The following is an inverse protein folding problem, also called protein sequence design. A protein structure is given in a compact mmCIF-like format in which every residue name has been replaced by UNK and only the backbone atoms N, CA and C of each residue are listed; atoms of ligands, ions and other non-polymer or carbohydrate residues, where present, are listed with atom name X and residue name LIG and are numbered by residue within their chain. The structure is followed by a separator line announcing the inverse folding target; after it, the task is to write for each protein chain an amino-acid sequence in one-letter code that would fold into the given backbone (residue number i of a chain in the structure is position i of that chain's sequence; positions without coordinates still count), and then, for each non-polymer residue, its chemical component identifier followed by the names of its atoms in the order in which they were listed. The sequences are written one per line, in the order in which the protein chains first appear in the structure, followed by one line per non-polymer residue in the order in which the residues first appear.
data_IF_798485469143
#
_entry.id   IF_798485469143
#
_cell.length_a   1.000
_cell.length_b   1.000
_cell.length_c   1.000
_cell.angle_alpha   90.00
_cell.angle_beta   90.00
_cell.angle_gamma   90.00
#
_symmetry.space_group_name_H-M   'P 1'
#
loop_
_entity.id
_entity.type
_entity.pdbx_description
1 polymer ?
#
# COMPACT_ATOMS: atom_id res chain seq x y z
N UNK A 1 44.62 26.86 -14.71
CA UNK A 1 45.10 25.51 -14.39
C UNK A 1 43.82 25.20 -13.69
N UNK A 2 42.88 24.50 -14.32
CA UNK A 2 41.62 24.46 -13.08
C UNK A 2 41.66 22.55 -13.06
N UNK A 3 41.57 22.20 -11.92
CA UNK A 3 42.10 20.88 -11.77
C UNK A 3 40.34 19.77 -11.75
N UNK A 4 40.31 18.99 -12.45
CA UNK A 4 39.54 18.22 -12.81
C UNK A 4 39.47 17.17 -11.59
N UNK A 5 38.33 17.64 -10.42
CA UNK A 5 38.27 16.41 -9.51
C UNK A 5 37.91 14.96 -10.24
N UNK A 6 38.06 14.54 -10.75
CA UNK A 6 36.98 13.06 -11.17
C UNK A 6 36.56 12.69 -10.22
N UNK A 7 35.65 12.32 -10.00
CA UNK A 7 34.76 12.01 -8.62
C UNK A 7 34.52 10.47 -9.07
N UNK A 8 35.37 9.73 -8.98
CA UNK A 8 35.32 8.11 -8.86
C UNK A 8 34.19 8.05 -8.40
N UNK A 9 32.99 7.71 -8.88
CA UNK A 9 32.04 7.46 -8.16
C UNK A 9 32.29 5.48 -8.69
N UNK A 10 32.34 5.18 -7.24
CA UNK A 10 32.54 3.66 -6.74
C UNK A 10 31.17 3.34 -7.32
N UNK A 11 30.98 2.46 -7.69
CA UNK A 11 29.41 1.90 -8.14
C UNK A 11 29.37 0.81 -7.28
N UNK A 12 28.73 0.76 -6.20
CA UNK A 12 28.67 -0.20 -5.30
C UNK A 12 28.21 -1.51 -5.88
N UNK A 13 28.57 -2.41 -5.98
CA UNK A 13 27.90 -3.64 -6.42
C UNK A 13 26.14 -4.03 -5.94
N UNK A 14 25.41 -4.20 -7.02
CA UNK A 14 24.36 -4.54 -6.54
C UNK A 14 23.89 -5.74 -6.06
N UNK A 15 23.70 -5.13 -4.30
CA UNK A 15 23.35 -6.45 -3.31
C UNK A 15 22.81 -7.58 -3.91
N UNK A 16 22.65 -8.88 -4.55
CA UNK A 16 22.10 -9.38 -4.94
C UNK A 16 21.13 -10.15 -3.97
N UNK A 17 21.34 -10.26 -2.67
CA UNK A 17 20.86 -10.47 -1.37
C UNK A 17 19.57 -9.53 -1.40
N UNK A 18 19.22 -8.39 -1.84
CA UNK A 18 18.18 -7.44 -1.28
C UNK A 18 17.33 -7.90 -2.56
N UNK A 19 17.85 -7.82 -3.78
CA UNK A 19 16.76 -8.27 -4.96
C UNK A 19 16.36 -9.82 -5.00
N UNK A 20 17.18 -10.55 -3.88
CA UNK A 20 16.31 -12.13 -3.63
C UNK A 20 15.40 -11.84 -3.05
N UNK A 21 15.11 -10.96 -1.65
CA UNK A 21 14.47 -10.75 -0.64
C UNK A 21 12.90 -10.13 -1.24
N UNK A 22 13.18 -9.31 -2.19
CA UNK A 22 12.36 -9.05 -2.77
C UNK A 22 11.56 -10.10 -3.91
N UNK A 23 11.81 -10.28 -4.75
CA UNK A 23 11.61 -11.51 -5.35
C UNK A 23 10.71 -12.80 -4.28
N UNK A 24 11.18 -13.01 -3.10
CA UNK A 24 10.78 -13.68 -2.08
C UNK A 24 9.28 -13.25 -1.44
N UNK A 25 9.37 -11.93 -1.11
CA UNK A 25 8.06 -11.21 -1.18
C UNK A 25 7.13 -10.79 -2.17
N UNK A 26 7.63 -10.71 -3.02
CA UNK A 26 6.62 -10.72 -4.72
C UNK A 26 5.70 -11.73 -4.45
N UNK A 27 6.28 -13.02 -4.61
CA UNK A 27 6.12 -14.42 -4.35
C UNK A 27 4.68 -14.89 -3.52
N UNK A 28 5.18 -14.40 -2.32
CA UNK A 28 4.69 -14.55 -0.79
C UNK A 28 2.97 -13.56 -1.06
N UNK A 29 3.48 -12.53 -1.28
CA UNK A 29 2.26 -11.54 -1.64
C UNK A 29 1.29 -11.82 -3.11
N UNK A 30 2.05 -12.19 -3.69
CA UNK A 30 1.36 -13.04 -5.33
C UNK A 30 0.13 -14.32 -4.28
N UNK A 31 0.20 -14.91 -4.10
CA UNK A 31 0.02 -16.40 -3.49
C UNK A 31 -1.13 -16.10 -2.83
N UNK A 32 -0.95 -14.95 -1.74
CA UNK A 32 -1.63 -14.20 -0.72
C UNK A 32 -2.71 -13.99 -1.72
N UNK A 33 -2.53 -13.05 -2.72
CA UNK A 33 -3.49 -12.53 -3.47
C UNK A 33 -4.42 -13.26 -4.63
N UNK A 34 -3.72 -14.34 -5.02
CA UNK A 34 -4.36 -15.39 -5.86
C UNK A 34 -5.66 -16.52 -4.98
N UNK A 35 -4.99 -16.63 -3.63
CA UNK A 35 -6.25 -17.02 -2.64
C UNK A 35 -7.21 -16.26 -2.04
N UNK A 36 -6.81 -14.68 -1.93
CA UNK A 36 -8.00 -13.78 -1.64
C UNK A 36 -9.22 -14.19 -2.81
N UNK A 37 -8.76 -13.58 -4.26
CA UNK A 37 -9.28 -13.59 -5.05
C UNK A 37 -9.96 -15.32 -5.58
N UNK A 38 -9.94 -16.80 -4.88
CA UNK A 38 -10.44 -17.65 -4.72
C UNK A 38 -11.48 -17.79 -4.08
N UNK A 39 -11.34 -17.30 -3.02
CA UNK A 39 -11.76 -17.10 -1.38
C UNK A 39 -13.01 -15.95 -2.30
N UNK A 40 -12.82 -15.18 -2.37
CA UNK A 40 -13.58 -14.01 -2.94
C UNK A 40 -14.53 -14.78 -4.22
N UNK A 41 -13.86 -15.59 -5.14
CA UNK A 41 -14.88 -16.65 -6.31
C UNK A 41 -15.59 -18.13 -5.81
N UNK A 42 -15.52 -18.24 -4.49
CA UNK A 42 -16.21 -19.62 -3.94
C UNK A 42 -16.75 -19.22 -2.90
N UNK A 43 -16.63 -18.01 -2.14
CA UNK A 43 -18.44 -17.76 -0.93
C UNK A 43 -19.09 -17.19 -2.25
N UNK A 44 -20.53 -18.16 -1.52
CA UNK A 44 -21.63 -17.48 -2.71
C UNK A 44 -22.07 -16.15 -2.30
N UNK A 45 -22.79 -15.46 -3.20
CA UNK A 45 -23.54 -14.21 -3.35
C UNK A 45 -24.66 -14.14 -1.89
N UNK A 46 -25.01 -14.54 -1.55
CA UNK A 46 -25.97 -14.32 -0.36
C UNK A 46 -25.34 -13.96 0.66
N UNK A 47 -23.59 -13.38 1.32
CA UNK A 47 -23.28 -13.14 1.87
C UNK A 47 -22.18 -11.87 1.27
N UNK A 48 -22.93 -11.37 1.26
CA UNK A 48 -22.47 -10.06 0.21
C UNK A 48 -21.51 -9.10 0.74
N UNK A 49 -22.17 -8.53 2.12
CA UNK A 49 -21.40 -8.01 2.95
C UNK A 49 -19.98 -8.69 4.11
N UNK A 50 -20.39 -9.51 4.51
CA UNK A 50 -19.12 -10.80 4.76
C UNK A 50 -18.11 -11.00 4.06
N UNK A 51 -18.28 -11.11 2.57
CA UNK A 51 -17.42 -11.12 1.43
C UNK A 51 -16.17 -10.07 1.54
N UNK A 52 -17.54 -8.59 1.35
CA UNK A 52 -16.50 -7.48 1.20
C UNK A 52 -15.71 -6.62 2.45
N UNK A 53 -16.44 -7.37 3.51
CA UNK A 53 -15.45 -7.37 4.65
C UNK A 53 -14.23 -7.93 4.63
N UNK A 54 -13.92 -9.28 4.43
CA UNK A 54 -13.26 -10.24 4.41
C UNK A 54 -11.87 -9.44 3.50
N UNK A 55 -12.55 -9.35 2.11
CA UNK A 55 -11.84 -8.93 1.21
C UNK A 55 -11.61 -7.55 1.31
N UNK A 56 -11.66 -6.68 1.74
CA UNK A 56 -10.85 -4.99 2.39
C UNK A 56 -10.52 -5.54 3.69
N UNK A 57 -10.50 -6.18 4.82
CA UNK A 57 -9.84 -6.86 5.14
C UNK A 57 -8.30 -7.37 5.06
N UNK A 58 -8.32 -8.28 4.39
CA UNK A 58 -7.34 -8.76 3.77
C UNK A 58 -6.59 -8.40 3.14
N UNK A 59 -7.35 -7.38 2.06
CA UNK A 59 -6.43 -6.62 1.45
C UNK A 59 -5.46 -5.52 1.90
N UNK A 60 -6.36 -4.89 3.58
CA UNK A 60 -5.60 -4.05 4.29
C UNK A 60 -4.11 -4.84 4.99
N UNK A 61 -4.18 -5.99 5.26
CA UNK A 61 -3.21 -6.44 5.69
C UNK A 61 -2.15 -7.03 4.60
N UNK A 62 -2.59 -7.26 3.14
CA UNK A 62 -1.52 -7.14 2.36
C UNK A 62 -0.73 -5.97 2.36
N UNK A 63 -1.47 -5.00 2.53
CA UNK A 63 -0.73 -3.07 2.45
C UNK A 63 0.43 -3.10 3.57
N UNK A 64 -0.23 -3.43 4.79
CA UNK A 64 0.93 -3.72 5.60
C UNK A 64 1.86 -4.62 5.66
N UNK A 65 1.35 -5.46 5.04
CA UNK A 65 2.63 -6.40 4.40
C UNK A 65 3.64 -5.92 3.23
N UNK A 66 3.33 -5.13 2.75
CA UNK A 66 3.88 -4.23 1.38
C UNK A 66 4.93 -3.30 2.02
N UNK A 67 4.09 -2.83 2.97
CA UNK A 67 5.11 -1.03 3.57
C UNK A 67 6.01 -2.15 4.79
N UNK A 68 5.87 -3.16 5.19
CA UNK A 68 6.92 -3.35 6.07
C UNK A 68 7.64 -4.25 5.08
N UNK A 69 7.66 -4.98 4.46
CA UNK A 69 8.21 -5.87 3.93
C UNK A 69 9.48 -5.23 2.91
N UNK A 70 9.01 -4.61 1.81
CA UNK A 70 9.17 -3.99 0.31
C UNK A 70 9.94 -2.87 0.84
N UNK A 71 10.01 -2.20 1.88
CA UNK A 71 10.60 -1.05 2.34
C UNK A 71 11.59 -1.21 3.39
N UNK A 72 11.99 -1.94 3.52
CA UNK A 72 13.76 -2.34 4.51
C UNK A 72 13.68 -1.60 6.02
N UNK A 73 12.23 -0.93 6.48
CA UNK A 73 12.39 0.78 6.87
C UNK A 73 12.44 0.51 8.65
N UNK A 74 12.43 -1.01 9.00
CA UNK A 74 12.39 -1.17 10.24
C UNK A 74 13.74 -0.55 11.18
N UNK A 75 14.73 -0.16 10.64
CA UNK A 75 16.04 0.38 11.25
C UNK A 75 16.74 1.83 10.63
N UNK A 76 16.80 2.02 9.43
CA UNK A 76 17.21 2.88 8.76
C UNK A 76 16.39 4.27 8.59
N UNK A 77 15.07 4.23 7.63
CA UNK A 77 14.54 4.92 7.50
C UNK A 77 12.76 5.24 7.55
N UNK A 78 13.04 5.79 8.94
CA UNK A 78 11.99 6.58 9.56
C UNK A 78 11.28 7.43 8.56
N UNK A 79 12.08 8.06 8.17
CA UNK A 79 11.87 9.12 7.26
C UNK A 79 11.30 9.17 6.09
N UNK A 80 11.20 7.81 5.51
CA UNK A 80 10.04 6.93 4.21
C UNK A 80 9.03 6.51 4.79
N UNK A 81 9.14 6.13 6.44
CA UNK A 81 7.61 5.93 6.96
C UNK A 81 6.74 7.05 6.81
N UNK A 82 7.36 8.21 7.29
CA UNK A 82 6.80 9.69 7.70
C UNK A 82 5.98 10.30 6.03
N UNK A 83 7.19 9.40 5.34
CA UNK A 83 6.36 10.36 3.98
C UNK A 83 5.43 9.75 3.02
N UNK A 84 5.14 8.59 3.52
CA UNK A 84 4.20 7.25 2.88
C UNK A 84 2.95 7.61 3.93
N UNK A 85 3.06 7.82 5.45
CA UNK A 85 2.00 8.07 5.96
C UNK A 85 1.09 9.07 6.10
N UNK A 86 1.59 10.32 5.84
CA UNK A 86 1.28 11.87 5.74
C UNK A 86 0.42 11.50 4.71
N UNK A 87 0.93 11.53 3.56
CA UNK A 87 -0.25 11.11 2.12
C UNK A 87 -1.47 10.54 2.13
N UNK A 88 -0.53 9.22 2.87
CA UNK A 88 -1.93 8.06 3.00
C UNK A 88 -2.88 8.91 4.16
N UNK A 89 -2.40 9.61 5.25
CA UNK A 89 -3.16 10.46 6.54
C UNK A 89 -4.03 11.34 5.59
N UNK A 90 -3.39 11.99 4.96
CA UNK A 90 -4.24 12.93 3.77
C UNK A 90 -5.49 12.91 3.02
N UNK A 91 -5.11 11.68 2.42
CA UNK A 91 -6.36 11.27 1.31
C UNK A 91 -7.29 10.30 2.09
N UNK A 92 -7.31 9.56 3.30
CA UNK A 92 -8.36 9.06 4.14
C UNK A 92 -9.08 10.53 4.71
N UNK A 93 -8.33 11.30 5.24
CA UNK A 93 -9.41 12.43 5.49
C UNK A 93 -10.20 13.01 4.56
N UNK A 94 -9.63 13.78 3.23
CA UNK A 94 -10.31 13.86 2.22
C UNK A 94 -11.27 13.15 1.89
N UNK A 95 -11.32 11.70 1.94
CA UNK A 95 -12.37 10.91 1.58
C UNK A 95 -13.55 11.06 2.58
N UNK A 96 -13.28 10.75 3.89
CA UNK A 96 -14.39 11.44 4.40
C UNK A 96 -15.16 12.80 4.45
N UNK A 97 -13.96 13.67 4.12
CA UNK A 97 -14.90 14.91 4.05
C UNK A 97 -15.81 15.24 2.54
N UNK A 98 -15.29 14.08 1.60
CA UNK A 98 -15.91 14.09 0.44
C UNK A 98 -17.26 13.37 0.67
N UNK A 99 -16.90 12.37 1.17
CA UNK A 99 -18.69 11.31 1.62
C UNK A 99 -19.47 12.26 2.38
N UNK A 100 -18.88 13.04 3.25
CA UNK A 100 -19.91 13.88 4.38
C UNK A 100 -20.31 14.93 3.61
N UNK A 101 -19.40 16.02 2.59
CA UNK A 101 -20.36 16.92 2.20
C UNK A 101 -21.52 16.36 0.77
N UNK A 102 -20.77 15.42 0.45
CA UNK A 102 -21.66 14.61 -0.67
C UNK A 102 -23.01 14.08 0.05
N UNK A 103 -23.04 13.59 1.20
CA UNK A 103 -24.51 13.39 2.15
C UNK A 103 -24.91 14.81 2.07
N UNK A 104 -24.37 15.52 2.33
CA UNK A 104 -25.28 16.87 2.95
C UNK A 104 -25.76 17.38 1.22
N UNK A 105 -25.40 17.59 0.46
CA UNK A 105 -25.77 17.89 -0.64
C UNK A 105 -26.87 17.10 -1.04
N UNK A 106 -26.64 16.03 -0.95
CA UNK A 106 -27.98 14.99 -1.20
C UNK A 106 -29.22 15.39 -0.31
N UNK A 107 -28.94 15.61 0.83
CA UNK A 107 -30.17 15.68 1.51
C UNK A 107 -30.95 16.61 1.37
N UNK A 108 -30.17 18.20 1.10
CA UNK A 108 -30.57 19.38 0.94
C UNK A 108 -31.45 19.46 -0.33
N UNK A 109 -31.32 18.64 -1.26
CA UNK A 109 -31.65 18.79 -2.77
C UNK A 109 -32.88 17.71 -2.61
N UNK A 110 -33.40 16.45 -1.73
CA UNK A 110 -34.33 15.68 -2.08
C UNK A 110 -35.10 16.07 -0.69
N UNK A 111 -34.78 16.77 0.35
CA UNK A 111 -35.78 17.10 1.52
C UNK A 111 -36.25 18.24 1.39
N UNK A 112 -36.04 19.31 0.81
CA UNK A 112 -36.54 20.86 0.07
C UNK A 112 -36.70 20.84 -1.07
#
# INVERSE_FOLDING_TARGET
MHTEETTHVQVQPADKAKIRKIWVTAGILAVVTALEFLVAFTIPLEMATLRIAIFVGMTIVKAFYIVGEFMHLKYETKVLIWSILVPMIFVVWMLVAFVYEGMSIFDDKYLN
#
